data_IF_308656863303
#
_entry.id   IF_308656863303
#
_cell.length_a   1.000
_cell.length_b   1.000
_cell.length_c   1.000
_cell.angle_alpha   90.00
_cell.angle_beta   90.00
_cell.angle_gamma   90.00
#
_symmetry.space_group_name_H-M   'P 1'
#
loop_
_entity.id
_entity.type
_entity.pdbx_description
1 polymer ?
#
# COMPACT_ATOMS: atom_id res chain seq x y z
N UNK A 1 -39.75 6.57 18.64
CA UNK A 1 -39.58 5.86 17.08
C UNK A 1 -38.03 5.30 17.12
N UNK A 2 -37.79 4.18 17.41
CA UNK A 2 -36.52 3.95 16.83
C UNK A 2 -35.70 3.70 15.40
N UNK A 3 -35.27 4.51 15.04
CA UNK A 3 -34.18 4.16 13.64
C UNK A 3 -33.71 3.19 13.95
N UNK A 4 -34.01 2.16 12.88
CA UNK A 4 -33.21 0.82 12.95
C UNK A 4 -32.41 0.93 11.95
N UNK A 5 -31.10 1.78 12.13
CA UNK A 5 -30.17 1.82 11.21
C UNK A 5 -29.33 0.44 10.88
N UNK A 6 -30.27 -0.38 10.07
CA UNK A 6 -29.67 -1.47 9.32
C UNK A 6 -28.50 -1.36 8.42
N UNK A 7 -27.35 -1.54 8.79
CA UNK A 7 -26.49 -1.42 7.81
C UNK A 7 -26.20 -2.64 6.82
N UNK A 8 -27.13 -2.23 5.62
CA UNK A 8 -26.94 -3.17 4.96
C UNK A 8 -25.60 -3.47 4.53
N UNK A 9 -25.32 -5.13 4.59
CA UNK A 9 -23.93 -5.50 4.35
C UNK A 9 -23.02 -5.38 3.14
N UNK A 10 -22.81 -4.53 2.55
CA UNK A 10 -22.28 -4.00 1.17
C UNK A 10 -21.56 -5.57 0.66
N UNK A 11 -22.73 -6.35 -0.16
CA UNK A 11 -22.00 -7.57 -1.00
C UNK A 11 -21.29 -7.25 -1.80
N UNK A 12 -20.37 -7.47 -2.07
CA UNK A 12 -19.37 -7.42 -3.60
C UNK A 12 -20.12 -7.93 -4.49
N UNK A 13 -19.95 -7.45 -5.75
CA UNK A 13 -20.41 -7.84 -7.30
C UNK A 13 -19.58 -8.64 -7.66
N UNK A 14 -19.55 -9.21 -8.74
CA UNK A 14 -18.79 -10.40 -8.88
C UNK A 14 -17.48 -8.93 -10.13
N UNK A 15 -17.86 -8.00 -10.45
CA UNK A 15 -17.12 -6.98 -11.23
C UNK A 15 -16.35 -6.54 -10.32
N UNK A 16 -16.76 -6.08 -8.79
CA UNK A 16 -15.95 -5.72 -7.63
C UNK A 16 -14.68 -6.75 -7.53
N UNK A 17 -14.75 -7.53 -7.43
CA UNK A 17 -14.24 -8.88 -7.15
C UNK A 17 -13.06 -9.24 -8.02
N UNK A 18 -13.44 -8.89 -9.96
CA UNK A 18 -13.14 -8.84 -10.80
C UNK A 18 -11.27 -7.53 -10.77
N UNK A 19 -11.95 -6.36 -10.21
CA UNK A 19 -11.18 -5.67 -9.97
C UNK A 19 -10.45 -5.06 -9.04
N UNK A 20 -10.80 -5.43 -8.18
CA UNK A 20 -9.77 -6.40 -6.76
C UNK A 20 -8.56 -7.25 -7.52
N UNK A 21 -8.81 -8.52 -7.76
CA UNK A 21 -8.19 -9.47 -8.60
C UNK A 21 -7.25 -8.47 -9.60
N UNK A 22 -7.75 -7.43 -10.59
CA UNK A 22 -6.93 -7.00 -10.79
C UNK A 22 -5.67 -6.06 -10.42
N UNK A 23 -5.96 -5.47 -9.59
CA UNK A 23 -4.88 -4.31 -8.71
C UNK A 23 -4.42 -5.36 -8.25
N UNK A 24 -4.69 -6.77 -7.64
CA UNK A 24 -4.16 -7.15 -6.57
C UNK A 24 -2.63 -7.56 -7.65
N UNK A 25 -3.15 -8.38 -8.49
CA UNK A 25 -2.53 -9.38 -9.93
C UNK A 25 -1.18 -8.07 -10.47
N UNK A 26 -2.04 -6.89 -10.31
CA UNK A 26 -0.78 -6.09 -11.14
C UNK A 26 0.47 -5.36 -10.06
N UNK A 27 -0.14 -5.30 -8.93
CA UNK A 27 0.91 -5.05 -7.78
C UNK A 27 1.71 -6.09 -7.64
N UNK A 28 1.23 -7.33 -7.75
CA UNK A 28 2.39 -8.53 -7.67
C UNK A 28 3.50 -8.81 -8.68
N UNK A 29 2.42 -8.17 -10.17
CA UNK A 29 3.48 -8.31 -11.36
C UNK A 29 4.11 -6.87 -11.09
N UNK A 30 4.29 -5.82 -10.78
CA UNK A 30 5.12 -4.77 -10.39
C UNK A 30 6.54 -5.22 -9.58
N UNK A 31 5.85 -5.38 -8.12
CA UNK A 31 6.91 -6.00 -7.35
C UNK A 31 7.81 -6.80 -7.93
N UNK A 32 7.63 -8.00 -8.91
CA UNK A 32 8.08 -8.99 -9.00
C UNK A 32 9.08 -8.95 -10.04
N UNK A 33 8.76 -7.70 -11.40
CA UNK A 33 9.32 -7.23 -12.20
C UNK A 33 10.38 -6.51 -11.58
N UNK A 34 9.78 -5.15 -11.31
CA UNK A 34 11.03 -4.54 -10.07
C UNK A 34 11.49 -4.87 -8.98
N UNK A 35 11.76 -6.68 -8.65
CA UNK A 35 12.29 -7.07 -7.71
C UNK A 35 14.02 -6.58 -7.05
N UNK A 36 14.43 -6.47 -8.00
CA UNK A 36 16.02 -6.10 -7.73
C UNK A 36 15.82 -4.74 -7.09
N UNK A 37 14.99 -3.68 -7.82
CA UNK A 37 14.50 -2.25 -7.11
C UNK A 37 13.72 -2.49 -5.85
N UNK A 38 12.88 -3.47 -5.86
CA UNK A 38 11.88 -3.49 -4.18
C UNK A 38 12.55 -4.39 -2.97
N UNK A 39 13.18 -5.58 -3.61
CA UNK A 39 14.11 -6.13 -2.67
C UNK A 39 15.95 -5.70 -2.35
N UNK A 40 16.20 -4.82 -3.02
CA UNK A 40 17.77 -3.85 -3.18
C UNK A 40 18.04 -3.23 -1.96
N UNK A 41 18.81 -2.75 -1.47
CA UNK A 41 19.92 -1.73 -0.56
C UNK A 41 18.68 -0.66 -0.30
N UNK A 42 18.23 0.04 -1.54
CA UNK A 42 17.26 1.15 -1.15
C UNK A 42 15.81 0.99 -0.78
N UNK A 43 15.14 -0.59 -1.36
CA UNK A 43 13.86 -0.81 -1.36
C UNK A 43 12.68 -0.24 -1.95
N UNK A 44 13.23 0.33 -3.36
CA UNK A 44 12.12 1.04 -4.05
C UNK A 44 10.83 0.00 -4.25
N UNK A 45 9.73 0.45 -4.23
CA UNK A 45 8.80 -0.96 -3.71
C UNK A 45 7.85 0.49 -4.94
N UNK A 46 7.68 0.43 -5.85
CA UNK A 46 6.54 1.21 -7.06
C UNK A 46 5.20 0.45 -7.02
N UNK A 47 5.09 -0.39 -6.48
CA UNK A 47 3.41 -1.64 -6.50
C UNK A 47 2.98 -0.46 -5.08
N UNK A 48 3.81 0.00 -4.09
CA UNK A 48 2.73 0.67 -3.12
C UNK A 48 2.39 2.00 -3.45
N UNK A 49 2.68 2.20 -4.81
CA UNK A 49 1.66 2.67 -5.72
C UNK A 49 0.04 3.17 -5.40
N UNK A 50 -0.12 1.66 -5.89
CA UNK A 50 -1.60 1.12 -5.63
C UNK A 50 -2.20 1.21 -4.02
N UNK A 51 -1.38 1.81 -2.88
CA UNK A 51 -2.08 2.29 -1.89
C UNK A 51 -3.08 3.80 -1.90
N UNK A 52 -2.75 4.38 -3.55
CA UNK A 52 -3.53 5.50 -3.65
C UNK A 52 -5.19 5.18 -3.94
N UNK A 53 -5.34 3.98 -4.41
CA UNK A 53 -6.10 3.22 -4.70
C UNK A 53 -7.35 3.65 -3.77
N UNK A 54 -6.77 2.73 -2.61
CA UNK A 54 -7.75 3.02 -1.01
C UNK A 54 -8.43 4.67 -0.47
N UNK A 55 -7.76 5.21 -1.47
CA UNK A 55 -8.37 6.39 -0.64
C UNK A 55 -9.64 6.70 -1.90
N UNK A 56 -9.62 6.06 -2.97
CA UNK A 56 -10.54 6.40 -3.64
C UNK A 56 -11.93 5.59 -3.42
N UNK A 57 -11.63 4.23 -3.23
CA UNK A 57 -12.35 3.18 -2.36
C UNK A 57 -12.19 2.10 -1.63
N UNK A 58 -12.90 1.89 -0.68
CA UNK A 58 -12.31 1.43 0.77
C UNK A 58 -11.79 -0.52 0.30
N UNK A 59 -12.55 -0.86 -0.87
CA UNK A 59 -12.12 -2.22 -1.36
C UNK A 59 -10.38 -2.57 -1.75
N UNK A 60 -10.56 -1.19 -2.24
CA UNK A 60 -9.10 -1.74 -2.10
C UNK A 60 -8.09 -1.88 -1.79
N UNK A 61 -8.31 -1.79 -0.25
CA UNK A 61 -7.64 -2.03 0.77
C UNK A 61 -6.98 -3.42 0.90
N UNK A 62 -8.00 -4.01 0.93
CA UNK A 62 -8.25 -5.42 0.84
C UNK A 62 -7.41 -5.81 -0.26
N UNK A 63 -8.08 -5.08 -1.85
CA UNK A 63 -6.74 -5.94 -3.02
C UNK A 63 -5.67 -5.51 -2.49
N UNK A 64 -4.58 -4.47 -2.07
CA UNK A 64 -3.54 -4.20 -1.69
C UNK A 64 -3.14 -5.07 -0.78
N UNK A 65 -3.51 -5.55 0.48
CA UNK A 65 -3.13 -6.23 1.28
C UNK A 65 -3.14 -7.42 0.72
N UNK A 66 -3.50 -7.94 0.14
CA UNK A 66 -3.68 -9.15 -0.73
C UNK A 66 -2.02 -9.41 -1.37
N UNK A 67 -2.31 -8.20 -2.12
CA UNK A 67 -1.14 -8.36 -3.38
C UNK A 67 0.15 -8.19 -2.59
N UNK A 68 0.54 -7.66 -1.40
CA UNK A 68 1.47 -7.44 -0.60
C UNK A 68 1.85 -9.06 -0.15
N UNK A 69 1.22 -9.19 0.55
CA UNK A 69 0.90 -10.74 1.07
C UNK A 69 1.49 -12.04 -0.07
N UNK A 70 0.77 -11.74 -1.25
CA UNK A 70 1.55 -12.90 -2.45
C UNK A 70 2.33 -12.35 -3.10
N UNK A 71 3.22 -11.04 -2.81
CA UNK A 71 4.12 -10.41 -3.70
C UNK A 71 5.64 -10.79 -2.61
N UNK A 72 5.17 -10.90 -1.35
CA UNK A 72 6.08 -10.71 -0.70
C UNK A 72 6.28 -12.55 -0.32
N UNK A 73 5.65 -13.14 -0.90
CA UNK A 73 5.78 -14.79 -0.84
C UNK A 73 6.91 -15.35 -1.71
N UNK A 74 7.04 -14.22 -2.80
CA UNK A 74 8.73 -14.26 -3.18
C UNK A 74 9.92 -13.92 -3.07
N UNK A 75 9.27 -13.08 -1.62
CA UNK A 75 10.62 -12.07 -1.27
C UNK A 75 11.65 -13.21 -0.60
N UNK A 76 13.22 -13.18 -0.51
CA UNK A 76 14.06 -13.68 0.08
C UNK A 76 14.19 -14.01 1.41
N UNK A 77 13.22 -12.87 2.37
CA UNK A 77 12.89 -12.89 3.86
C UNK A 77 12.07 -14.33 3.86
N UNK A 78 11.39 -14.77 3.19
CA UNK A 78 10.29 -16.09 3.14
C UNK A 78 9.11 -15.41 3.89
N UNK A 79 8.78 -16.36 4.29
CA UNK A 79 6.89 -16.35 5.38
C UNK A 79 7.00 -15.23 6.00
N UNK A 80 8.09 -14.56 6.76
CA UNK A 80 8.30 -13.87 8.04
C UNK A 80 7.83 -12.28 7.66
N UNK A 81 8.37 -12.25 6.11
CA UNK A 81 8.09 -11.04 5.51
C UNK A 81 6.54 -10.76 4.54
N UNK A 82 6.12 -11.71 4.60
CA UNK A 82 4.95 -11.95 4.19
C UNK A 82 3.33 -11.49 5.40
N UNK A 83 3.94 -11.72 6.68
CA UNK A 83 3.16 -11.73 7.89
C UNK A 83 3.34 -10.39 8.04
N UNK A 84 4.72 -9.76 8.39
CA UNK A 84 4.91 -9.01 8.91
C UNK A 84 4.76 -7.32 7.98
N UNK A 85 4.87 -7.63 6.96
CA UNK A 85 4.82 -6.48 5.44
C UNK A 85 3.19 -6.79 5.44
N UNK A 86 2.42 -7.52 5.18
CA UNK A 86 1.05 -7.25 4.75
C UNK A 86 0.01 -7.55 6.33
N UNK A 87 0.45 -7.87 7.58
CA UNK A 87 0.31 -6.90 9.14
C UNK A 87 0.39 -5.65 8.96
N UNK A 88 1.47 -5.04 8.74
CA UNK A 88 1.87 -3.69 8.70
C UNK A 88 1.40 -2.78 7.67
N UNK A 89 0.83 -3.87 6.58
CA UNK A 89 0.54 -2.51 5.57
C UNK A 89 -0.96 -2.54 5.51
N UNK A 90 -1.48 -3.42 6.01
CA UNK A 90 -2.99 -3.30 6.30
C UNK A 90 -3.51 -2.45 7.75
N UNK A 91 -2.79 -2.55 8.45
CA UNK A 91 -2.77 -1.52 10.11
C UNK A 91 -2.19 -0.14 9.03
N UNK A 92 -1.38 0.74 8.27
CA UNK A 92 -1.16 1.54 7.53
C UNK A 92 -2.11 2.01 6.93
N UNK A 93 -2.92 1.07 6.06
CA UNK A 93 -3.80 1.56 4.97
C UNK A 93 -4.91 1.92 5.88
N UNK A 94 -5.05 1.31 7.43
CA UNK A 94 -6.49 1.65 7.86
C UNK A 94 -6.21 3.10 8.77
N UNK A 95 -5.12 3.30 9.18
CA UNK A 95 -4.71 4.62 9.80
C UNK A 95 -4.57 5.52 8.89
N UNK A 96 -4.54 5.70 7.53
CA UNK A 96 -4.13 6.50 6.33
C UNK A 96 -5.78 6.66 5.96
N UNK A 97 -6.88 5.80 5.52
CA UNK A 97 -7.82 6.00 5.62
C UNK A 97 -8.54 6.97 6.81
N UNK A 98 -8.29 6.52 7.79
CA UNK A 98 -8.84 7.66 9.04
C UNK A 98 -8.21 8.27 8.93
N UNK A 99 -7.03 8.71 8.71
CA UNK A 99 -6.71 10.39 8.54
C UNK A 99 -7.27 10.83 7.42
N UNK A 100 -7.15 10.52 6.35
CA UNK A 100 -7.59 11.11 5.10
C UNK A 100 -9.48 11.43 4.91
N UNK A 101 -10.11 10.88 5.34
CA UNK A 101 -11.17 10.57 5.80
C UNK A 101 -11.34 11.74 6.22
N UNK A 102 -10.84 12.78 6.53
CA UNK A 102 -11.14 14.33 7.70
C UNK A 102 -10.84 15.40 6.24
N UNK A 103 -9.76 15.03 5.33
CA UNK A 103 -9.59 15.82 4.42
C UNK A 103 -10.07 15.90 3.30
N UNK A 104 -10.63 16.98 2.76
CA UNK A 104 -11.30 17.13 1.49
C UNK A 104 -10.63 17.50 0.32
N UNK A 105 -9.13 17.41 -0.03
CA UNK A 105 -8.91 17.98 -0.89
C UNK A 105 -7.70 16.79 -1.11
N UNK A 106 -8.14 16.15 -2.67
CA UNK A 106 -6.74 14.89 -2.80
C UNK A 106 -5.82 15.21 -3.02
N UNK A 107 -5.50 16.34 -3.74
CA UNK A 107 -3.82 16.60 -3.22
C UNK A 107 -3.32 16.35 -1.90
N UNK A 108 -3.34 17.11 -1.02
CA UNK A 108 -3.51 16.87 0.17
C UNK A 108 -3.32 14.92 0.84
N UNK A 109 -4.62 14.20 0.46
CA UNK A 109 -4.97 13.07 0.98
C UNK A 109 -3.56 12.50 0.23
N UNK A 110 -3.34 12.49 -1.17
CA UNK A 110 -1.61 12.05 -1.67
C UNK A 110 -0.66 11.91 -0.79
N UNK A 111 -0.65 13.67 -0.60
CA UNK A 111 0.81 13.79 0.25
C UNK A 111 0.50 13.68 1.58
N UNK A 112 -0.36 13.59 2.25
CA UNK A 112 0.23 12.79 3.68
C UNK A 112 -0.22 11.14 3.74
N UNK A 113 -0.63 10.37 2.85
CA UNK A 113 -0.57 9.07 2.15
C UNK A 113 1.22 8.72 1.94
N UNK A 114 1.43 9.54 1.01
CA UNK A 114 2.72 9.44 0.79
C UNK A 114 3.71 9.54 2.30
N UNK A 115 3.96 10.79 2.98
CA UNK A 115 4.05 10.64 4.50
C UNK A 115 3.81 9.65 5.65
N UNK A 116 2.82 9.00 5.58
CA UNK A 116 2.50 8.03 6.23
C UNK A 116 3.04 6.61 5.94
N UNK A 117 3.16 6.31 4.65
CA UNK A 117 4.16 5.16 4.09
C UNK A 117 5.26 5.20 4.31
N UNK A 118 6.21 6.52 4.07
CA UNK A 118 7.44 7.01 4.12
C UNK A 118 7.51 6.06 5.54
N UNK A 119 7.10 6.81 6.61
CA UNK A 119 7.19 6.71 8.03
C UNK A 119 7.15 5.32 8.41
N UNK A 120 5.82 4.57 7.70
CA UNK A 120 5.78 3.01 8.37
C UNK A 120 6.93 2.26 8.07
N UNK A 121 7.49 2.36 7.07
CA UNK A 121 9.07 1.84 6.39
C UNK A 121 9.73 1.30 7.98
N UNK A 122 9.89 2.32 8.98
CA UNK A 122 10.28 1.75 10.48
C UNK A 122 9.93 -0.06 10.42
N UNK A 123 8.71 -0.30 10.27
CA UNK A 123 8.50 -1.56 10.22
C UNK A 123 9.63 -2.71 9.36
N UNK A 124 9.37 -2.31 8.60
CA UNK A 124 10.18 -2.90 7.44
C UNK A 124 12.14 -3.31 8.00
N UNK A 125 12.16 -2.00 8.14
CA UNK A 125 13.74 -1.40 8.52
C UNK A 125 14.11 -2.20 9.67
N UNK A 126 13.25 -2.21 10.52
CA UNK A 126 13.15 -2.91 12.11
C UNK A 126 13.57 -4.26 11.70
N UNK A 127 12.64 -5.12 11.07
CA UNK A 127 12.48 -6.88 10.18
C UNK A 127 14.53 -6.71 9.83
N UNK A 128 14.48 -6.11 9.07
CA UNK A 128 16.42 -5.66 8.23
C UNK A 128 17.06 -5.43 9.43
N UNK A 129 16.84 -4.70 10.48
CA UNK A 129 18.20 -4.84 11.33
C UNK A 129 18.16 -6.09 12.16
N UNK A 130 17.03 -6.90 13.11
CA UNK A 130 17.11 -8.13 13.02
C UNK A 130 17.73 -8.90 12.71
N UNK A 131 17.64 -9.24 11.38
CA UNK A 131 18.05 -10.69 10.10
C UNK A 131 19.13 -10.08 10.41
N UNK A 132 19.87 -8.82 9.46
CA UNK A 132 20.86 -8.83 8.96
C UNK A 132 21.93 -7.84 9.57
N UNK A 133 21.83 -7.48 11.16
CA UNK A 133 22.18 -6.83 11.74
C UNK A 133 22.78 -5.73 11.51
N UNK A 134 21.95 -4.84 10.63
CA UNK A 134 22.62 -3.50 10.18
C UNK A 134 21.52 -2.52 10.43
N UNK A 135 22.24 -1.34 10.87
CA UNK A 135 22.01 -0.04 11.77
C UNK A 135 20.48 0.20 11.32
N UNK A 136 19.82 0.44 12.28
CA UNK A 136 18.40 0.72 11.87
C UNK A 136 17.87 1.73 11.66
N UNK A 137 18.54 3.25 12.40
CA UNK A 137 18.71 4.30 11.57
C UNK A 137 18.98 4.55 10.43
N UNK A 138 19.90 3.69 9.84
CA UNK A 138 20.57 4.08 8.24
C UNK A 138 19.79 3.68 7.24
N UNK A 139 19.53 2.21 7.61
CA UNK A 139 18.65 1.53 6.74
C UNK A 139 16.88 2.02 6.58
N UNK A 140 16.59 2.38 7.90
CA UNK A 140 15.11 2.92 7.79
C UNK A 140 15.41 4.35 7.19
N UNK A 141 15.89 5.63 7.03
CA UNK A 141 16.38 6.10 6.18
C UNK A 141 16.21 6.26 4.82
N UNK A 142 17.05 5.15 4.46
CA UNK A 142 17.33 4.74 3.15
C UNK A 142 15.77 4.46 2.53
N UNK A 143 15.52 3.19 3.44
CA UNK A 143 14.33 2.55 2.83
C UNK A 143 12.89 3.66 2.52
N UNK A 144 12.98 4.42 4.04
CA UNK A 144 11.72 5.77 4.08
C UNK A 144 11.82 6.41 2.87
N UNK A 145 13.26 6.63 2.18
CA UNK A 145 13.31 7.71 1.10
C UNK A 145 13.18 7.01 -0.19
N UNK A 146 13.69 5.51 -0.46
CA UNK A 146 13.20 4.98 -1.39
C UNK A 146 11.62 4.75 -1.65
N UNK A 147 10.61 4.35 -0.26
CA UNK A 147 8.97 4.87 -0.52
C UNK A 147 8.80 6.39 -0.69
N UNK A 148 9.36 7.06 -0.38
CA UNK A 148 8.99 8.17 -0.47
C UNK A 148 9.02 8.63 -2.01
N UNK A 149 9.91 8.02 -2.25
CA UNK A 149 10.25 8.45 -4.06
C UNK A 149 9.27 7.86 -5.02
N UNK A 150 9.03 6.34 -4.56
CA UNK A 150 8.24 5.27 -5.04
C UNK A 150 6.75 6.08 -5.20
N UNK A 151 6.03 6.66 -3.77
CA UNK A 151 5.06 7.49 -3.70
C UNK A 151 4.64 8.52 -4.47
N UNK A 152 5.52 9.46 -4.46
CA UNK A 152 5.92 10.67 -5.67
C UNK A 152 5.23 10.12 -6.55
N UNK A 153 5.88 9.45 -7.27
CA UNK A 153 6.35 9.04 -8.87
C UNK A 153 4.96 8.04 -8.99
N UNK A 154 4.35 7.32 -8.29
CA UNK A 154 3.09 6.57 -8.25
C UNK A 154 2.25 7.31 -8.14
N UNK A 155 2.02 8.50 -6.96
CA UNK A 155 0.89 9.66 -6.74
C UNK A 155 0.69 10.33 -8.00
N UNK A 156 1.66 10.97 -9.02
CA UNK A 156 2.00 11.49 -10.14
C UNK A 156 1.12 10.14 -11.73
N UNK A 157 1.11 9.37 -11.23
CA UNK A 157 0.06 8.24 -11.87
C UNK A 157 -0.90 8.41 -11.78
N UNK A 158 -0.96 7.96 -10.51
CA UNK A 158 -2.63 7.44 -10.00
C UNK A 158 -3.49 8.71 -10.60
N UNK A 159 -2.55 10.02 -10.32
CA UNK A 159 -3.56 11.05 -10.14
C UNK A 159 -3.76 11.52 -11.72
N UNK A 160 -2.92 11.19 -12.32
CA UNK A 160 -3.25 10.65 -14.04
C UNK A 160 -4.44 10.29 -14.61
N UNK A 161 -4.22 8.87 -14.10
CA UNK A 161 -4.97 7.69 -14.50
C UNK A 161 -6.64 8.27 -13.28
N UNK A 162 -6.48 8.63 -12.12
CA UNK A 162 -7.65 9.03 -12.01
C UNK A 162 -8.65 10.29 -12.69
N UNK A 163 -7.58 11.25 -13.36
CA UNK A 163 -8.65 12.03 -14.43
C UNK A 163 -9.40 11.44 -15.42
N UNK A 164 -8.21 10.61 -16.02
CA UNK A 164 -8.91 9.60 -17.38
C UNK A 164 -9.86 8.57 -16.76
N UNK A 165 -9.87 7.63 -15.75
CA UNK A 165 -10.54 6.72 -15.31
C UNK A 165 -11.62 7.02 -13.83
N UNK A 166 -12.67 6.44 -13.79
CA UNK A 166 -13.42 6.82 -12.66
C UNK A 166 -13.26 5.88 -11.60
N UNK A 167 -12.03 6.05 -10.81
CA UNK A 167 -11.73 5.02 -9.95
C UNK A 167 -12.62 4.78 -8.70
N UNK A 168 -13.52 5.84 -8.61
CA UNK A 168 -14.45 5.30 -7.44
C UNK A 168 -15.74 4.22 -7.51
N UNK A 169 -15.88 4.32 -8.89
CA UNK A 169 -16.80 3.01 -9.38
C UNK A 169 -15.93 1.32 -9.15
#
# INVERSE_FOLDING_TARGET
MEKNNTRSAKRWTTTDVTRMALVTGLYVAVTLVLSVFSFGVIQIRLSEMFNYLSLYNKRYIVAVTAGVALANIASPLGLIDVVVGSVSTLIVLLINYKITSRIKNMKIKMAVTACVFAFSMFTVAGQLTILYQLPFFLNWWVIALGELASMIVGGIIIYWIGKKVDLTK
#
